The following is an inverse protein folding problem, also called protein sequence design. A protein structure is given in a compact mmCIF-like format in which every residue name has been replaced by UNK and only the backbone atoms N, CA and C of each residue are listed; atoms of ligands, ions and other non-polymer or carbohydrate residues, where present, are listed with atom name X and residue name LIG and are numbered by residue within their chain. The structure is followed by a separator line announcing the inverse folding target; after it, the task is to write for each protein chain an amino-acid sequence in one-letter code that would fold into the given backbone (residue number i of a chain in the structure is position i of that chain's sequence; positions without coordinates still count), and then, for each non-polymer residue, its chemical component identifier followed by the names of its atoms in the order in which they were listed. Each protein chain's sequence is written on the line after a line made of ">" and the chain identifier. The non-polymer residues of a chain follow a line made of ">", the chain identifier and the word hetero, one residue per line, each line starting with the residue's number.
data_IF_873647131441
#
_entry.id   IF_873647131441
#
_cell.length_a   1.000
_cell.length_b   1.000
_cell.length_c   1.000
_cell.angle_alpha   90.00
_cell.angle_beta   90.00
_cell.angle_gamma   90.00
#
_symmetry.space_group_name_H-M   'P 1'
#
loop_
_entity.id
_entity.type
_entity.pdbx_description
1 polymer ?
#
# COMPACT_ATOMS: atom_id res chain seq x y z
N UNK A 1 18.07 -5.39 -4.09
CA UNK A 1 17.69 -5.36 -2.57
C UNK A 1 16.47 -3.56 -2.57
N UNK A 2 17.13 -2.58 -1.97
CA UNK A 2 16.60 -1.27 -1.59
C UNK A 2 15.70 -0.56 -2.98
N UNK A 3 15.41 -1.22 -4.37
CA UNK A 3 15.04 -1.21 -5.43
C UNK A 3 13.96 -1.36 -5.24
N UNK A 4 13.47 -2.44 -4.65
CA UNK A 4 12.30 -3.48 -4.54
C UNK A 4 11.75 -3.26 -3.02
N UNK A 5 12.77 -2.69 -2.00
CA UNK A 5 11.88 -2.55 -0.82
C UNK A 5 12.22 -1.65 -0.28
N UNK A 6 11.56 -0.69 0.11
CA UNK A 6 11.24 0.70 0.47
C UNK A 6 11.94 1.00 1.65
N UNK A 7 11.85 0.02 2.55
CA UNK A 7 12.42 -0.04 3.93
C UNK A 7 14.06 0.38 4.32
N UNK A 8 14.37 -0.05 2.93
CA UNK A 8 16.21 0.25 2.66
C UNK A 8 16.66 1.09 1.86
N UNK A 9 15.88 2.22 1.90
CA UNK A 9 16.15 3.14 1.22
C UNK A 9 15.82 4.81 2.30
N UNK A 10 15.84 4.58 3.32
CA UNK A 10 16.51 5.02 4.86
C UNK A 10 17.31 4.08 5.19
N UNK A 11 18.16 4.47 6.38
CA UNK A 11 18.54 4.41 7.42
C UNK A 11 18.00 3.31 8.37
N UNK A 12 17.88 2.26 8.82
CA UNK A 12 17.02 1.24 9.84
C UNK A 12 16.81 2.38 10.82
N UNK A 13 16.47 2.50 11.58
CA UNK A 13 16.50 3.40 13.19
C UNK A 13 15.67 2.28 13.90
N UNK A 14 16.75 0.87 13.91
CA UNK A 14 16.30 0.08 14.81
C UNK A 14 17.71 -0.28 15.54
N UNK A 15 17.42 -1.69 16.61
CA UNK A 15 18.40 -2.49 16.83
C UNK A 15 19.04 -2.93 16.00
N UNK A 16 20.36 -3.82 15.95
CA UNK A 16 21.40 -4.29 15.34
C UNK A 16 20.56 -5.82 15.24
N UNK A 17 20.15 -6.19 16.10
CA UNK A 17 19.16 -7.58 15.97
C UNK A 17 18.10 -7.53 15.18
N UNK A 18 17.61 -6.42 15.15
CA UNK A 18 15.94 -6.26 14.33
C UNK A 18 16.38 -5.91 13.15
N UNK A 19 17.43 -5.02 12.83
CA UNK A 19 17.92 -4.88 11.51
C UNK A 19 18.49 -6.14 11.06
N UNK A 20 19.18 -7.42 11.64
CA UNK A 20 19.52 -8.20 11.13
C UNK A 20 18.24 -9.61 10.98
N UNK A 21 17.08 -9.49 11.32
CA UNK A 21 16.27 -9.67 11.08
C UNK A 21 15.17 -9.35 9.85
N UNK A 22 15.17 -8.22 9.81
CA UNK A 22 14.68 -7.17 8.41
C UNK A 22 15.07 -7.46 7.74
N UNK A 23 16.74 -7.65 7.00
CA UNK A 23 17.74 -7.92 6.23
C UNK A 23 17.39 -9.57 5.56
N UNK A 24 17.49 -10.39 6.96
CA UNK A 24 16.98 -11.88 6.48
C UNK A 24 15.45 -12.19 5.87
N UNK A 25 14.69 -11.12 6.40
CA UNK A 25 13.17 -11.49 6.37
C UNK A 25 13.32 -10.79 4.79
N UNK A 26 13.97 -9.94 4.23
CA UNK A 26 13.58 -9.11 3.02
C UNK A 26 14.38 -10.37 1.91
N UNK A 27 15.41 -10.55 2.20
CA UNK A 27 16.40 -11.97 1.53
C UNK A 27 15.31 -12.91 0.98
N UNK A 28 14.46 -13.55 1.94
CA UNK A 28 13.53 -14.96 2.17
C UNK A 28 12.40 -14.14 1.67
N UNK A 29 11.96 -13.08 1.63
CA UNK A 29 10.97 -12.88 0.53
C UNK A 29 11.43 -12.69 -0.61
N UNK A 30 12.21 -12.31 -1.19
CA UNK A 30 12.99 -11.88 -2.33
C UNK A 30 13.17 -12.79 -3.11
N UNK A 31 13.71 -14.24 -2.30
CA UNK A 31 13.77 -15.27 -3.11
C UNK A 31 12.77 -16.04 -3.38
N UNK A 32 11.92 -15.91 -2.53
CA UNK A 32 10.14 -16.75 -2.52
C UNK A 32 9.66 -16.22 -3.82
N UNK A 33 9.80 -14.93 -3.62
CA UNK A 33 8.68 -14.44 -5.31
C UNK A 33 10.04 -14.60 -6.44
N UNK A 34 11.02 -14.52 -6.35
CA UNK A 34 11.58 -14.98 -7.67
C UNK A 34 11.39 -16.42 -7.88
N UNK A 35 11.19 -17.41 -7.11
CA UNK A 35 11.24 -18.89 -7.48
C UNK A 35 9.35 -18.77 -7.87
N UNK A 36 8.73 -17.93 -7.15
CA UNK A 36 7.36 -18.31 -7.32
C UNK A 36 7.17 -17.54 -8.70
N UNK A 37 7.65 -16.83 -9.63
CA UNK A 37 7.82 -16.26 -10.95
C UNK A 37 7.97 -17.87 -11.61
N UNK A 38 7.03 -18.47 -12.01
CA UNK A 38 6.91 -19.72 -12.89
C UNK A 38 6.75 -19.32 -14.54
N UNK A 39 7.13 -18.02 -14.79
CA UNK A 39 7.34 -17.48 -15.89
C UNK A 39 8.81 -17.30 -16.42
N UNK A 40 8.73 -17.42 -18.10
CA UNK A 40 9.60 -17.06 -18.73
C UNK A 40 10.47 -15.99 -18.65
N UNK A 41 11.57 -15.53 -18.75
CA UNK A 41 12.63 -14.69 -18.01
C UNK A 41 12.50 -13.24 -18.59
N UNK A 42 11.54 -13.34 -20.00
CA UNK A 42 10.90 -12.14 -20.21
C UNK A 42 10.00 -12.08 -19.78
N UNK A 43 8.70 -12.88 -19.05
CA UNK A 43 7.37 -12.10 -18.42
C UNK A 43 7.72 -11.91 -17.24
N UNK A 44 8.76 -11.92 -16.21
CA UNK A 44 9.12 -11.72 -14.94
C UNK A 44 9.02 -10.09 -14.82
N UNK A 45 7.89 -10.05 -13.68
CA UNK A 45 7.13 -8.68 -13.13
C UNK A 45 8.05 -8.29 -12.36
N UNK A 46 8.69 -9.00 -11.32
CA UNK A 46 9.24 -9.04 -9.98
C UNK A 46 11.04 -8.32 -10.26
N UNK A 47 11.63 -9.60 -11.29
CA UNK A 47 12.49 -8.97 -11.95
C UNK A 47 12.62 -9.52 -13.21
N UNK A 48 12.77 -8.43 -14.23
CA UNK A 48 12.78 -8.71 -15.54
C UNK A 48 14.54 -8.89 -16.03
N UNK A 49 14.91 -9.75 -16.82
CA UNK A 49 16.19 -9.32 -17.74
C UNK A 49 17.08 -8.38 -17.55
N UNK A 50 16.29 -7.68 -17.93
CA UNK A 50 16.94 -5.74 -17.83
C UNK A 50 17.25 -5.09 -16.48
N UNK A 51 16.39 -5.88 -15.40
CA UNK A 51 16.39 -5.48 -14.17
C UNK A 51 17.92 -5.00 -13.62
N UNK A 52 18.62 -6.21 -14.16
CA UNK A 52 20.08 -5.84 -13.03
C UNK A 52 21.06 -5.14 -14.10
N UNK A 53 22.33 -5.13 -13.74
CA UNK A 53 23.64 -4.99 -14.67
C UNK A 53 23.91 -6.21 -15.34
N UNK A 54 23.93 -6.02 -16.95
CA UNK A 54 23.99 -6.97 -17.32
C UNK A 54 26.05 -6.69 -18.34
N UNK A 55 26.59 -7.25 -17.86
CA UNK A 55 27.24 -7.18 -18.86
C UNK A 55 27.56 -7.68 -20.46
N UNK A 56 27.25 -7.06 -21.86
CA UNK A 56 27.38 -7.15 -23.08
C UNK A 56 28.41 -8.27 -23.38
N UNK A 57 28.74 -8.94 -24.12
CA UNK A 57 29.63 -9.58 -25.28
C UNK A 57 31.10 -8.75 -25.44
N UNK A 58 31.13 -7.75 -25.70
CA UNK A 58 31.94 -6.90 -26.21
C UNK A 58 32.13 -6.16 -25.00
N UNK A 59 32.33 -6.47 -23.56
CA UNK A 59 33.05 -6.39 -22.65
C UNK A 59 31.97 -4.90 -21.52
N UNK A 60 31.48 -4.42 -22.27
CA UNK A 60 30.65 -3.03 -21.99
C UNK A 60 29.50 -3.40 -20.80
N UNK A 61 29.23 -2.85 -19.71
CA UNK A 61 28.43 -3.19 -18.65
C UNK A 61 27.03 -2.29 -18.99
N UNK A 62 25.75 -3.07 -19.43
CA UNK A 62 25.09 -2.39 -19.57
C UNK A 62 23.74 -2.04 -17.89
N UNK A 63 23.57 -0.92 -17.85
CA UNK A 63 22.62 -0.21 -16.69
C UNK A 63 21.32 -0.78 -16.85
N UNK A 64 21.44 -1.73 -15.64
CA UNK A 64 19.70 -2.28 -15.39
C UNK A 64 18.87 -1.42 -14.85
N UNK A 65 17.68 -1.61 -15.10
CA UNK A 65 16.29 -0.57 -15.29
C UNK A 65 16.21 -0.06 -13.49
N UNK A 66 16.98 -0.85 -12.42
CA UNK A 66 16.73 -0.66 -10.78
C UNK A 66 17.21 1.07 -10.97
N UNK A 67 17.82 1.33 -11.55
CA UNK A 67 18.44 2.75 -11.36
C UNK A 67 17.31 3.76 -11.70
N UNK A 68 16.75 3.71 -12.86
CA UNK A 68 15.26 4.44 -13.40
C UNK A 68 13.60 3.57 -13.07
N UNK A 69 13.69 2.84 -12.32
CA UNK A 69 12.27 2.28 -12.06
C UNK A 69 12.33 2.97 -10.52
N UNK A 70 11.53 4.53 -10.84
CA UNK A 70 10.25 5.39 -10.05
C UNK A 70 9.81 3.55 -9.34
N UNK A 71 9.69 3.44 -8.09
CA UNK A 71 9.34 1.85 -7.83
C UNK A 71 7.43 3.07 -7.93
N UNK A 72 7.03 2.15 -8.85
CA UNK A 72 5.41 2.12 -8.81
C UNK A 72 4.97 2.83 -7.23
N UNK A 73 4.60 4.16 -7.58
CA UNK A 73 4.58 5.14 -6.75
C UNK A 73 3.53 5.07 -6.03
N UNK A 74 3.65 4.10 -4.17
CA UNK A 74 2.48 4.51 -3.40
C UNK A 74 3.05 5.92 -3.21
N UNK A 75 2.39 7.04 -3.66
CA UNK A 75 2.51 8.62 -3.59
C UNK A 75 2.22 8.56 -2.06
N UNK A 76 3.65 9.51 -1.58
CA UNK A 76 3.22 9.54 -0.11
C UNK A 76 1.83 10.30 0.11
N UNK A 77 0.76 9.70 0.74
CA UNK A 77 -0.65 10.21 1.23
C UNK A 77 -0.33 11.15 1.34
N UNK A 78 -0.48 12.74 1.25
CA UNK A 78 -0.36 13.91 2.22
C UNK A 78 -1.30 13.65 3.09
N UNK A 79 -1.07 13.95 4.39
CA UNK A 79 -1.55 13.89 5.31
C UNK A 79 -3.07 13.93 5.25
N UNK A 80 -4.09 12.56 5.61
CA UNK A 80 -5.37 12.61 4.85
C UNK A 80 -6.01 12.51 6.02
N UNK A 81 -5.60 13.03 7.11
CA UNK A 81 -6.14 12.43 8.14
C UNK A 81 -5.99 14.83 8.79
N UNK A 82 -7.16 15.30 8.98
CA UNK A 82 -7.66 16.28 9.42
C UNK A 82 -7.32 16.13 10.99
N UNK A 83 -7.28 17.33 11.26
CA UNK A 83 -7.35 16.78 13.20
C UNK A 83 -8.87 17.03 13.34
N UNK A 84 -9.67 17.42 12.21
CA UNK A 84 -11.17 17.49 12.69
C UNK A 84 -12.13 16.64 12.79
N UNK A 85 -11.17 15.60 13.09
CA UNK A 85 -11.67 13.77 12.61
C UNK A 85 -13.68 14.22 13.53
N UNK A 86 -13.61 14.95 14.90
CA UNK A 86 -14.52 15.44 15.30
C UNK A 86 -15.58 16.20 14.46
N UNK A 87 -15.16 17.31 13.73
CA UNK A 87 -16.14 17.72 13.23
C UNK A 87 -16.67 17.30 11.63
N UNK A 88 -15.52 17.25 11.00
CA UNK A 88 -15.78 16.44 9.64
C UNK A 88 -16.70 15.15 9.71
N UNK A 89 -17.00 14.42 11.46
CA UNK A 89 -17.68 13.42 11.84
C UNK A 89 -19.37 13.71 12.48
N UNK A 90 -19.34 14.65 12.56
CA UNK A 90 -20.22 15.50 12.84
C UNK A 90 -21.17 16.03 11.87
N UNK A 91 -20.37 16.47 10.85
CA UNK A 91 -20.73 17.41 9.46
C UNK A 91 -21.85 16.09 8.74
N UNK A 92 -20.71 14.82 8.55
CA UNK A 92 -21.10 13.85 8.02
C UNK A 92 -22.74 12.86 8.62
N UNK A 93 -22.77 13.01 10.10
CA UNK A 93 -23.71 12.78 10.71
C UNK A 93 -25.04 13.48 10.65
N UNK A 94 -24.95 14.60 10.60
CA UNK A 94 -25.51 16.06 10.41
C UNK A 94 -26.38 15.51 8.93
N UNK A 95 -25.78 15.49 7.74
CA UNK A 95 -26.15 15.18 6.90
C UNK A 95 -26.99 14.47 6.76
N UNK A 96 -26.20 12.91 7.07
CA UNK A 96 -27.24 11.56 7.12
C UNK A 96 -28.57 11.57 7.61
N UNK A 97 -28.08 12.52 9.09
CA UNK A 97 -29.47 12.42 9.44
C UNK A 97 -30.39 13.20 9.12
N UNK A 98 -30.32 14.58 8.61
CA UNK A 98 -31.01 15.26 8.17
C UNK A 98 -31.83 14.78 6.57
N UNK A 99 -30.74 13.80 5.60
CA UNK A 99 -31.53 12.99 4.49
C UNK A 99 -32.20 11.79 5.31
N UNK A 100 -31.85 11.16 6.28
CA UNK A 100 -32.76 10.49 6.55
C UNK A 100 -34.09 10.62 7.10
N UNK A 101 -33.76 12.22 8.17
CA UNK A 101 -35.36 12.45 8.37
C UNK A 101 -36.40 13.08 7.80
N UNK A 102 -35.71 13.54 6.70
CA UNK A 102 -36.48 14.44 5.99
C UNK A 102 -36.67 13.74 4.28
N UNK A 103 -36.25 13.80 3.62
CA UNK A 103 -36.09 13.67 1.92
C UNK A 103 -36.23 12.20 1.72
N UNK A 104 -35.11 11.30 2.58
CA UNK A 104 -35.00 9.90 2.61
C UNK A 104 -35.99 9.30 3.40
N UNK A 105 -36.90 9.97 4.35
CA UNK A 105 -37.52 9.41 5.16
C UNK A 105 -38.43 8.38 4.40
N UNK A 106 -38.50 7.14 5.36
CA UNK A 106 -39.62 5.65 4.74
C UNK A 106 -40.45 5.23 5.78
N UNK A 107 -41.81 5.12 5.54
CA UNK A 107 -42.77 5.18 6.41
C UNK A 107 -42.43 3.34 7.06
N UNK A 108 -41.33 3.01 6.68
CA UNK A 108 -41.38 1.53 7.20
C UNK A 108 -40.20 1.85 8.65
N UNK A 109 -39.28 2.42 8.78
CA UNK A 109 -38.40 3.41 9.90
C UNK A 109 -39.63 3.57 10.76
N UNK A 110 -40.29 4.49 11.11
CA UNK A 110 -41.22 5.20 12.02
C UNK A 110 -42.07 4.11 12.71
N UNK A 111 -42.64 2.66 11.75
CA UNK A 111 -43.43 1.94 12.05
C UNK A 111 -42.38 0.89 13.34
N UNK A 112 -41.32 0.93 12.84
CA UNK A 112 -39.92 0.15 13.38
C UNK A 112 -39.52 0.80 14.87
N UNK A 113 -39.78 2.05 14.99
CA UNK A 113 -39.60 2.78 15.89
C UNK A 113 -40.18 2.94 17.03
N UNK A 114 -41.72 2.74 16.57
CA UNK A 114 -43.13 3.05 16.94
C UNK A 114 -42.96 1.89 17.87
N UNK A 115 -42.53 0.70 17.27
CA UNK A 115 -42.71 -0.99 18.06
C UNK A 115 -41.87 -1.57 18.73
N UNK A 116 -40.51 -0.86 18.72
CA UNK A 116 -39.54 -1.05 19.75
C UNK A 116 -39.03 0.32 20.61
N UNK A 117 -39.62 1.31 20.65
CA UNK A 117 -39.58 2.57 21.29
C UNK A 117 -40.70 2.62 22.61
N UNK A 118 -41.35 2.00 22.84
CA UNK A 118 -42.10 1.41 24.21
C UNK A 118 -41.36 0.90 24.77
N UNK A 119 -40.62 1.77 26.10
CA UNK A 119 -39.94 1.34 26.88
C UNK A 119 -40.92 0.95 28.25
#
# INVERSE_FOLDING_TARGET
>A
MASRFRIFRKPLVSSLETSTFTVAAAVCLHNFIKSAEEVPSCERRYCPLDFADNMSPDGYINDGRWRTEEALAINRLSRTVSNMYSRQAEETRRTLQNYFCHEGATAWQDAHIAKNGKK
#
